data_IF_821973744856
#
_entry.id   IF_821973744856
#
_cell.length_a   1.000
_cell.length_b   1.000
_cell.length_c   1.000
_cell.angle_alpha   90.00
_cell.angle_beta   90.00
_cell.angle_gamma   90.00
#
_symmetry.space_group_name_H-M   'P 1'
#
loop_
_entity.id
_entity.type
_entity.pdbx_description
1 polymer ?
#
# COMPACT_ATOMS: atom_id res chain seq x y z
N UNK A 1 -6.44 -10.84 2.29
CA UNK A 1 -5.93 -11.99 1.44
C UNK A 1 -7.09 -12.46 0.71
N UNK A 2 -7.12 -12.27 -1.03
CA UNK A 2 -7.94 -12.79 -1.32
C UNK A 2 -7.55 -14.57 -2.52
N UNK A 3 -7.86 -15.27 -2.55
CA UNK A 3 -7.59 -16.88 -3.28
C UNK A 3 -8.33 -16.71 -4.36
N UNK A 4 -7.44 -17.00 -5.46
CA UNK A 4 -8.12 -17.26 -6.80
C UNK A 4 -8.97 -18.49 -6.75
N UNK A 5 -10.37 -18.39 -7.21
CA UNK A 5 -11.61 -19.17 -7.22
C UNK A 5 -11.59 -20.21 -8.22
N UNK A 6 -10.38 -20.36 -9.37
CA UNK A 6 -10.30 -20.31 -10.78
C UNK A 6 -8.76 -20.32 -10.97
N UNK A 7 -8.26 -21.01 -12.09
CA UNK A 7 -7.34 -20.80 -12.49
C UNK A 7 -7.61 -19.15 -13.26
N UNK A 8 -6.35 -18.33 -13.10
CA UNK A 8 -6.00 -16.69 -13.80
C UNK A 8 -5.25 -16.55 -14.59
N UNK A 9 -5.32 -16.06 -15.73
CA UNK A 9 -4.21 -15.88 -16.61
C UNK A 9 -3.39 -14.59 -16.15
N UNK A 10 -2.03 -14.25 -16.72
CA UNK A 10 -1.24 -13.29 -16.90
C UNK A 10 -1.91 -12.51 -17.42
N UNK A 11 -1.88 -10.81 -17.33
CA UNK A 11 -2.43 -9.71 -17.60
C UNK A 11 -4.04 -10.40 -17.69
N UNK A 12 -4.78 -10.81 -16.81
CA UNK A 12 -6.69 -10.81 -16.94
C UNK A 12 -6.44 -9.58 -15.18
N UNK A 13 -7.49 -9.12 -16.10
CA UNK A 13 -7.94 -8.00 -14.59
C UNK A 13 -8.81 -8.23 -13.71
N UNK A 14 -8.42 -8.12 -12.53
CA UNK A 14 -9.02 -9.41 -11.28
C UNK A 14 -9.75 -8.71 -10.20
N UNK A 15 -9.65 -6.81 -10.34
CA UNK A 15 -10.72 -5.58 -9.66
C UNK A 15 -10.46 -4.74 -10.55
N UNK A 16 -11.84 -3.92 -10.53
CA UNK A 16 -11.18 -2.65 -10.95
C UNK A 16 -12.50 -1.73 -9.86
N UNK A 17 -11.96 -0.78 -9.18
CA UNK A 17 -12.36 -0.01 -7.96
C UNK A 17 -12.01 1.03 -7.91
N UNK A 18 -13.20 1.88 -8.23
CA UNK A 18 -13.52 3.63 -7.73
C UNK A 18 -12.52 4.09 -6.09
N UNK A 19 -11.83 5.20 -5.72
CA UNK A 19 -11.55 5.14 -4.60
C UNK A 19 -12.55 5.94 -3.42
N UNK A 20 -12.78 5.64 -2.10
CA UNK A 20 -13.59 6.07 -1.64
C UNK A 20 -13.05 7.40 -0.83
N UNK A 21 -11.61 7.54 -0.82
CA UNK A 21 -10.70 8.77 -0.27
C UNK A 21 -9.86 8.99 -1.05
N UNK A 22 -9.32 10.21 -1.32
CA UNK A 22 -8.17 10.60 -1.69
C UNK A 22 -7.03 11.51 -1.66
N UNK A 23 -6.26 12.07 -1.46
CA UNK A 23 -5.44 12.45 -0.45
C UNK A 23 -3.75 13.02 -1.39
N UNK A 24 -3.66 14.74 -1.70
CA UNK A 24 -2.24 14.67 -1.87
C UNK A 24 -1.17 15.09 -0.79
N UNK A 25 -0.12 13.86 -0.84
CA UNK A 25 1.12 13.89 0.22
C UNK A 25 1.83 15.27 -0.14
N UNK A 26 2.52 15.71 1.27
CA UNK A 26 3.31 16.85 1.20
C UNK A 26 4.37 16.49 0.73
N UNK A 27 4.73 17.94 -0.76
CA UNK A 27 6.00 17.72 -0.80
C UNK A 27 7.11 18.08 0.27
N UNK A 28 8.71 17.51 -0.12
CA UNK A 28 9.94 17.68 0.50
C UNK A 28 10.14 18.82 0.99
N UNK A 29 9.31 19.94 0.10
CA UNK A 29 9.95 21.39 0.33
C UNK A 29 8.97 22.43 1.33
N UNK A 30 7.84 20.99 1.78
CA UNK A 30 6.88 21.66 2.67
C UNK A 30 7.23 21.21 4.39
N UNK A 31 6.82 21.66 5.29
CA UNK A 31 7.42 21.69 6.79
C UNK A 31 7.02 20.01 7.25
N UNK A 32 5.94 19.62 6.35
CA UNK A 32 5.89 18.04 6.88
C UNK A 32 6.01 16.80 5.29
N UNK A 33 7.07 17.25 4.83
CA UNK A 33 7.60 16.86 3.70
C UNK A 33 8.65 15.99 3.48
N UNK A 34 8.28 14.80 3.15
CA UNK A 34 9.86 13.86 2.78
C UNK A 34 11.06 14.55 2.79
N UNK A 35 12.05 13.72 3.86
CA UNK A 35 13.34 14.75 3.50
C UNK A 35 14.34 13.73 2.02
N UNK A 36 14.13 14.23 0.83
CA UNK A 36 14.19 13.38 -0.16
C UNK A 36 15.68 13.53 -0.21
N UNK A 37 16.94 14.64 0.57
CA UNK A 37 18.25 14.77 0.78
C UNK A 37 19.24 13.45 1.09
N UNK A 38 18.38 12.15 1.56
CA UNK A 38 19.12 11.24 2.24
C UNK A 38 19.82 9.98 1.60
N UNK A 39 19.39 10.17 0.33
CA UNK A 39 19.63 9.29 -1.19
C UNK A 39 18.45 7.96 -0.99
N UNK A 40 17.81 7.47 0.02
CA UNK A 40 17.33 6.80 -0.66
C UNK A 40 15.97 6.91 -0.91
N UNK A 41 14.96 6.06 -1.69
CA UNK A 41 13.84 5.97 -2.03
C UNK A 41 12.80 6.72 -1.78
N UNK A 42 12.71 7.76 -2.30
CA UNK A 42 11.50 8.65 -1.88
C UNK A 42 10.27 7.68 -1.01
N UNK A 43 9.82 6.60 -2.02
CA UNK A 43 8.52 5.89 -1.42
C UNK A 43 9.26 5.20 0.13
N UNK A 44 10.59 5.08 0.46
CA UNK A 44 11.17 4.77 1.74
C UNK A 44 10.97 5.21 3.17
N UNK A 45 11.41 6.74 2.05
CA UNK A 45 11.60 7.60 3.23
C UNK A 45 10.72 8.35 3.79
N UNK A 46 9.49 8.23 2.40
CA UNK A 46 8.01 8.74 3.07
C UNK A 46 7.11 7.45 4.05
N UNK A 47 7.71 6.22 3.69
CA UNK A 47 6.99 5.22 4.67
C UNK A 47 7.29 5.34 5.90
N UNK A 48 8.89 5.16 6.08
CA UNK A 48 9.34 5.70 7.43
C UNK A 48 8.93 6.85 8.14
N UNK A 49 8.52 7.66 7.62
CA UNK A 49 8.51 9.11 8.52
C UNK A 49 7.10 9.20 8.24
N UNK A 50 6.00 8.64 7.24
CA UNK A 50 4.63 8.12 7.29
C UNK A 50 4.18 7.64 9.05
N UNK A 51 5.70 6.49 9.49
CA UNK A 51 5.20 6.19 10.71
C UNK A 51 5.78 7.16 11.91
N UNK A 52 6.40 8.35 11.53
CA UNK A 52 7.08 9.46 12.71
C UNK A 52 6.33 10.30 12.22
N UNK A 53 5.62 10.89 11.19
CA UNK A 53 5.57 12.56 10.69
C UNK A 53 3.83 11.74 10.07
N UNK A 54 2.72 11.78 10.71
CA UNK A 54 1.60 12.00 10.94
C UNK A 54 1.50 12.05 9.08
N UNK A 55 0.67 11.39 8.69
CA UNK A 55 0.02 11.49 7.65
C UNK A 55 -1.11 12.35 8.33
N UNK A 56 -0.82 13.76 8.27
CA UNK A 56 -1.37 14.94 8.63
C UNK A 56 -2.37 14.79 9.24
N UNK A 57 -2.47 14.54 10.87
CA UNK A 57 -3.95 13.89 11.32
C UNK A 57 -4.91 15.08 10.80
N UNK A 58 -4.67 16.71 10.64
CA UNK A 58 -5.54 17.03 10.26
C UNK A 58 -6.29 16.89 9.10
N UNK A 59 -5.45 16.31 7.58
CA UNK A 59 -5.73 16.02 6.52
C UNK A 59 -6.60 14.69 6.59
N UNK A 60 -6.00 13.95 7.35
CA UNK A 60 -7.30 12.05 7.40
C UNK A 60 -8.14 13.30 8.29
N UNK A 61 -7.78 13.55 8.89
CA UNK A 61 -9.62 14.22 10.24
C UNK A 61 -10.67 15.07 8.31
N UNK A 62 -9.63 15.92 7.69
CA UNK A 62 -10.95 16.61 6.83
C UNK A 62 -11.50 15.66 5.56
N UNK A 63 -10.72 14.32 5.65
CA UNK A 63 -11.21 13.38 4.17
C UNK A 63 -11.45 12.53 4.70
N UNK A 64 -11.48 11.96 6.32
CA UNK A 64 -12.48 11.00 7.11
C UNK A 64 -14.19 11.76 7.16
N UNK A 65 -14.25 13.16 7.28
CA UNK A 65 -15.59 13.63 7.39
C UNK A 65 -15.93 14.15 6.32
N UNK A 66 -15.08 13.82 5.36
CA UNK A 66 -15.88 14.28 3.99
C UNK A 66 -16.57 13.07 3.10
N UNK A 67 -16.02 11.86 3.79
CA UNK A 67 -16.65 10.67 3.43
C UNK A 67 -17.78 10.60 3.22
N UNK A 68 -18.21 10.16 1.76
CA UNK A 68 -20.19 10.50 1.43
C UNK A 68 -20.95 9.83 2.17
N UNK A 69 -20.66 8.74 2.71
CA UNK A 69 -21.66 7.33 3.11
C UNK A 69 -21.56 7.21 4.80
N UNK A 70 -20.85 8.14 6.21
CA UNK A 70 -21.29 7.52 6.82
C UNK A 70 -20.78 9.74 7.69
N UNK A 71 -21.71 9.56 8.59
CA UNK A 71 -21.61 10.98 9.75
C UNK A 71 -21.16 10.52 10.43
N UNK A 72 -19.69 10.47 10.91
CA UNK A 72 -18.60 10.29 11.56
C UNK A 72 -18.44 10.65 12.73
N UNK A 73 -19.08 10.41 14.61
CA UNK A 73 -19.01 10.71 15.49
C UNK A 73 -17.24 10.92 16.03
N UNK A 74 -17.00 11.44 17.25
CA UNK A 74 -15.90 11.70 17.25
C UNK A 74 -15.23 10.53 18.09
N UNK A 75 -16.12 9.58 18.81
CA UNK A 75 -15.81 8.03 18.88
C UNK A 75 -15.35 7.26 17.66
N UNK A 76 -15.61 7.36 16.80
CA UNK A 76 -15.61 6.27 15.82
C UNK A 76 -14.03 6.85 14.84
N UNK A 77 -13.52 8.17 15.14
CA UNK A 77 -12.40 9.32 14.51
C UNK A 77 -11.22 8.07 14.24
N UNK A 78 -10.69 8.19 15.56
CA UNK A 78 -9.48 7.89 15.72
C UNK A 78 -8.73 6.13 14.97
N UNK A 79 -10.12 5.39 15.20
CA UNK A 79 -10.05 4.09 15.04
C UNK A 79 -10.52 4.37 13.18
N UNK A 80 -10.75 5.50 12.50
CA UNK A 80 -10.86 5.46 11.48
C UNK A 80 -9.18 5.78 10.66
N UNK A 81 -8.96 6.91 10.97
CA UNK A 81 -7.56 7.12 10.58
C UNK A 81 -6.97 6.15 10.95
N UNK A 82 -6.45 4.94 11.76
CA UNK A 82 -5.69 3.78 11.82
C UNK A 82 -5.57 2.81 10.49
N UNK A 83 -7.50 2.79 10.56
CA UNK A 83 -7.59 1.73 9.00
C UNK A 83 -6.98 2.68 8.20
N UNK A 84 -6.79 3.70 8.13
CA UNK A 84 -6.71 4.84 6.50
C UNK A 84 -5.11 4.79 6.18
N UNK A 85 -4.59 4.85 7.16
CA UNK A 85 -3.47 4.86 7.31
C UNK A 85 -2.08 3.67 7.41
N UNK A 86 -2.93 2.38 7.32
CA UNK A 86 -2.39 0.90 7.10
C UNK A 86 -2.73 0.26 5.56
N UNK A 87 -4.47 1.27 5.09
CA UNK A 87 -4.85 0.51 3.92
C UNK A 87 -4.95 1.13 3.03
N UNK A 88 -4.22 2.70 2.92
CA UNK A 88 -4.14 3.57 1.76
C UNK A 88 -2.74 3.34 0.74
N UNK A 89 -3.17 3.09 -0.67
CA UNK A 89 -2.80 3.08 -1.05
C UNK A 89 -1.72 4.01 -2.16
N UNK A 90 -0.51 4.09 -2.77
CA UNK A 90 0.25 5.00 -3.31
C UNK A 90 -0.30 5.03 -4.94
N UNK A 91 0.00 5.99 -5.17
CA UNK A 91 -1.45 6.44 -6.61
C UNK A 91 -0.28 6.07 -7.80
N UNK A 92 -0.51 4.63 -8.21
CA UNK A 92 1.51 4.86 -9.37
C UNK A 92 1.13 5.76 -10.76
N UNK A 93 0.20 6.21 -10.75
CA UNK A 93 -0.29 7.16 -11.82
C UNK A 93 -0.15 8.72 -11.57
N UNK A 94 -0.09 8.72 -10.25
CA UNK A 94 0.11 10.18 -9.32
C UNK A 94 0.56 10.36 -8.14
N UNK A 95 1.93 10.26 -8.07
CA UNK A 95 2.99 9.79 -7.32
C UNK A 95 2.69 10.56 -6.06
N UNK A 96 2.56 12.10 -6.05
CA UNK A 96 2.35 12.66 -4.73
C UNK A 96 0.82 12.79 -3.89
N UNK A 97 -0.10 11.41 -4.52
CA UNK A 97 -1.05 10.89 -3.37
C UNK A 97 -1.29 9.63 -3.63
N UNK A 98 -2.02 9.28 -2.23
CA UNK A 98 -2.45 8.22 -1.71
C UNK A 98 -4.19 8.09 -2.03
N UNK A 99 -4.67 7.13 -2.04
CA UNK A 99 -5.97 6.47 -2.44
C UNK A 99 -6.36 5.65 -1.53
N UNK A 100 -7.36 5.32 -1.09
CA UNK A 100 -8.12 4.53 -0.32
C UNK A 100 -9.53 3.62 -1.09
N UNK A 101 -8.74 2.45 -1.25
CA UNK A 101 -9.43 1.74 -2.03
C UNK A 101 -9.87 0.27 -1.06
N UNK A 102 -11.49 -0.19 -0.78
CA UNK A 102 -11.53 -0.96 0.41
C UNK A 102 -11.51 -2.42 0.05
N UNK A 103 -11.59 -2.86 -1.38
CA UNK A 103 -11.22 -4.24 -1.86
C UNK A 103 -9.84 -4.34 -1.98
N UNK A 104 -8.86 -3.55 -3.18
CA UNK A 104 -7.85 -3.97 -3.21
C UNK A 104 -6.86 -3.35 -2.18
N UNK A 105 -7.05 -2.60 -0.76
CA UNK A 105 -6.56 -2.80 0.54
C UNK A 105 -6.69 -4.45 1.19
N UNK A 106 -7.57 -5.11 0.55
CA UNK A 106 -7.05 -6.64 0.82
C UNK A 106 -6.44 -7.33 0.30
N UNK A 107 -5.35 -7.16 -0.20
CA UNK A 107 -4.51 -8.04 -1.39
C UNK A 107 -3.44 -7.75 -0.09
N UNK A 108 -3.00 -9.20 0.36
CA UNK A 108 -2.12 -10.02 0.61
C UNK A 108 -0.30 -9.02 0.39
N UNK A 109 0.19 -8.80 1.31
CA UNK A 109 2.09 -8.50 0.30
C UNK A 109 2.41 -10.05 -0.06
N UNK A 110 3.35 -10.41 -0.96
CA UNK A 110 4.79 -11.10 -1.17
C UNK A 110 5.50 -9.95 -1.94
N UNK A 111 6.52 -10.44 -1.71
CA UNK A 111 8.16 -10.10 -2.04
C UNK A 111 8.72 -10.66 -4.04
N UNK A 112 7.42 -11.68 -4.26
CA UNK A 112 7.31 -11.75 -5.33
C UNK A 112 5.59 -11.77 -5.52
N UNK A 113 5.34 -10.83 -6.02
CA UNK A 113 3.90 -11.00 -6.01
C UNK A 113 3.74 -11.43 -7.14
N UNK A 114 1.92 -12.16 -7.45
CA UNK A 114 1.70 -12.56 -8.91
C UNK A 114 0.65 -11.36 -9.17
N UNK A 115 0.69 -10.63 -9.00
CA UNK A 115 -0.39 -9.31 -9.14
C UNK A 115 -0.03 -7.99 -8.79
N UNK A 116 0.10 -7.18 -9.77
CA UNK A 116 0.16 -5.37 -9.39
C UNK A 116 -1.02 -4.59 -9.09
N UNK A 117 -0.85 -3.46 -8.76
CA UNK A 117 -1.86 -2.17 -8.88
C UNK A 117 -1.79 -1.45 -9.34
N UNK A 118 -2.25 -0.78 -10.30
CA UNK A 118 -2.23 0.33 -11.12
C UNK A 118 -3.44 1.14 -10.81
N UNK A 119 -3.37 2.36 -10.33
CA UNK A 119 -4.15 3.37 -9.59
C UNK A 119 -3.81 5.02 -9.90
N UNK A 120 -4.50 5.54 -9.69
CA UNK A 120 -4.86 7.32 -9.75
C UNK A 120 -5.94 7.50 -8.29
N UNK A 121 -5.68 8.56 -8.05
CA UNK A 121 -6.89 9.52 -6.98
C UNK A 121 -8.05 8.52 -7.12
N UNK A 122 -8.66 8.55 -8.68
CA UNK A 122 -9.89 7.99 -8.44
C UNK A 122 -10.38 6.35 -8.23
N UNK A 123 -9.50 5.66 -8.86
CA UNK A 123 -9.67 4.63 -9.26
C UNK A 123 -8.66 3.31 -9.13
N UNK A 124 -8.32 2.46 -8.96
CA UNK A 124 -7.79 1.32 -8.99
C UNK A 124 -8.01 0.33 -10.12
N UNK A 125 -7.05 -0.49 -10.68
CA UNK A 125 -7.07 -1.89 -11.21
C UNK A 125 -6.07 -2.77 -10.71
N UNK A 126 -6.28 -4.14 -10.33
CA UNK A 126 -5.55 -4.84 -9.84
C UNK A 126 -5.35 -6.34 -11.36
N UNK A 127 -4.32 -6.44 -11.93
CA UNK A 127 -3.82 -7.39 -13.11
C UNK A 127 -3.19 -8.40 -12.26
N UNK A 128 -3.07 -9.51 -13.17
CA UNK A 128 -2.49 -10.86 -12.82
C UNK A 128 -0.50 -10.26 -13.34
N UNK A 129 0.39 -10.70 -12.61
CA UNK A 129 1.81 -10.73 -13.62
C UNK A 129 2.08 -11.79 -13.99
N UNK A 130 1.29 -12.76 -13.68
CA UNK A 130 2.09 -14.22 -14.09
C UNK A 130 0.12 -14.78 -13.84
N UNK A 131 0.20 -16.44 -14.70
CA UNK A 131 -0.51 -17.20 -14.31
C UNK A 131 -1.01 -17.40 -12.45
N UNK A 132 -1.50 -17.69 -12.42
CA UNK A 132 -2.59 -17.95 -10.70
C UNK A 132 -3.02 -19.02 -10.69
N UNK A 133 -2.64 -20.33 -10.15
CA UNK A 133 -3.41 -21.40 -9.92
C UNK A 133 -4.50 -21.59 -8.87
N UNK A 134 -5.55 -22.24 -9.48
CA UNK A 134 -6.82 -22.28 -8.38
C UNK A 134 -6.19 -22.64 -7.05
N UNK A 135 -7.02 -21.46 -5.89
CA UNK A 135 -6.67 -22.00 -4.46
C UNK A 135 -5.37 -21.09 -3.94
N UNK A 136 -4.45 -20.46 -5.10
CA UNK A 136 -3.58 -19.53 -4.59
C UNK A 136 -3.64 -17.93 -4.27
N UNK A 137 -3.01 -17.89 -3.26
CA UNK A 137 -3.46 -16.41 -3.21
C UNK A 137 -3.04 -15.33 -3.62
N UNK A 138 -3.45 -14.35 -3.99
CA UNK A 138 -3.22 -13.26 -5.00
C UNK A 138 -2.52 -12.49 -4.12
N UNK A 139 -1.28 -11.99 -4.50
CA UNK A 139 -0.56 -11.10 -3.73
C UNK A 139 -0.16 -9.79 -4.26
N UNK A 140 -0.11 -8.80 -3.52
CA UNK A 140 0.65 -7.50 -4.36
C UNK A 140 1.67 -7.29 -3.61
N UNK A 141 2.70 -6.03 -4.56
CA UNK A 141 3.95 -5.83 -2.98
C UNK A 141 3.85 -4.52 -2.78
N UNK A 142 3.77 -4.33 -1.66
CA UNK A 142 3.56 -3.12 -0.28
C UNK A 142 5.06 -2.55 -0.78
N UNK A 143 5.83 -2.93 -1.27
CA UNK A 143 7.21 -2.42 -0.80
C UNK A 143 7.84 -2.57 -2.54
N UNK A 144 9.20 -1.47 -2.98
CA UNK A 144 9.89 -2.12 -4.30
C UNK A 144 10.52 -3.34 -4.50
N UNK A 145 10.21 -4.04 -5.33
CA UNK A 145 10.63 -5.45 -5.21
C UNK A 145 12.21 -5.64 -5.94
N UNK A 146 12.58 -4.44 -6.01
CA UNK A 146 14.31 -3.92 -6.01
C UNK A 146 15.39 -4.05 -5.24
N UNK A 147 14.48 -3.57 -4.05
CA UNK A 147 15.09 -3.35 -2.63
C UNK A 147 15.77 -5.06 -1.90
N UNK A 148 16.84 -4.45 -1.38
CA UNK A 148 17.61 -5.61 -0.35
C UNK A 148 16.78 -6.64 0.67
N UNK A 149 16.46 -7.38 0.70
CA UNK A 149 15.47 -8.28 1.92
C UNK A 149 15.38 -7.38 3.22
N UNK A 150 16.71 -7.48 3.64
CA UNK A 150 16.84 -6.43 4.82
C UNK A 150 16.11 -4.83 4.96
N UNK A 151 16.22 -4.28 3.79
CA UNK A 151 15.26 -3.09 3.55
C UNK A 151 14.23 -3.56 3.54
N UNK A 152 13.30 -4.53 2.77
CA UNK A 152 12.19 -4.54 2.52
C UNK A 152 11.37 -5.16 4.02
N UNK A 153 12.16 -5.87 4.77
CA UNK A 153 11.78 -6.29 6.09
C UNK A 153 11.46 -5.17 7.03
N UNK A 154 12.55 -3.85 6.70
CA UNK A 154 12.56 -2.83 7.93
C UNK A 154 11.24 -2.01 7.34
N UNK A 155 10.78 -1.67 6.05
CA UNK A 155 9.80 -1.15 5.95
C UNK A 155 8.25 -1.95 6.18
N UNK A 156 8.37 -3.32 5.78
CA UNK A 156 7.31 -4.60 6.18
C UNK A 156 6.97 -4.23 7.54
N UNK A 157 8.11 -4.06 8.65
CA UNK A 157 8.09 -3.69 10.11
C UNK A 157 7.27 -2.56 10.69
N UNK A 158 7.21 -1.60 9.88
CA UNK A 158 6.67 -0.25 10.34
C UNK A 158 4.98 -0.29 10.11
N UNK A 159 4.87 -1.88 9.18
CA UNK A 159 3.62 -1.86 9.22
C UNK A 159 3.17 -3.28 10.13
N UNK A 160 4.16 -3.65 11.00
CA UNK A 160 3.65 -4.60 12.24
C UNK A 160 3.61 -5.92 11.76
N UNK A 161 4.44 -6.71 10.86
CA UNK A 161 4.98 -7.63 10.09
C UNK A 161 5.80 -7.98 9.81
N UNK A 162 6.09 -9.17 9.59
CA UNK A 162 7.50 -9.58 9.19
C UNK A 162 7.33 -10.71 7.77
N UNK A 163 7.78 -10.27 6.39
CA UNK A 163 7.04 -11.53 5.54
C UNK A 163 7.91 -12.81 5.50
N UNK A 164 6.73 -13.55 5.21
CA UNK A 164 7.47 -14.89 5.29
C UNK A 164 7.44 -15.78 3.55
N UNK A 165 7.18 -14.76 2.92
CA UNK A 165 7.15 -15.20 1.01
C UNK A 165 7.99 -16.16 0.46
N UNK A 166 7.71 -16.62 -0.42
CA UNK A 166 9.55 -18.00 -0.48
C UNK A 166 10.44 -16.99 -0.98
N UNK A 167 10.43 -15.93 -1.71
CA UNK A 167 12.00 -15.22 -1.68
C UNK A 167 12.46 -14.31 -0.62
N UNK A 168 11.92 -13.78 0.05
CA UNK A 168 12.19 -13.87 1.44
C UNK A 168 13.05 -15.16 2.11
N UNK A 169 12.15 -16.13 2.48
CA UNK A 169 12.91 -17.82 2.78
C UNK A 169 13.91 -17.83 2.44
N UNK A 170 14.05 -17.66 0.91
CA UNK A 170 15.71 -17.84 0.54
C UNK A 170 16.63 -17.15 0.37
N UNK A 171 16.40 -16.15 0.22
CA UNK A 171 17.30 -14.90 0.88
C UNK A 171 17.90 -15.36 2.10
N UNK A 172 16.95 -15.53 3.19
CA UNK A 172 17.41 -15.95 4.52
C UNK A 172 18.45 -16.78 4.41
N UNK A 173 18.09 -17.91 3.36
CA UNK A 173 18.94 -19.09 3.91
C UNK A 173 20.56 -18.44 2.65
N UNK A 174 20.55 -17.68 1.84
CA UNK A 174 21.52 -17.61 0.85
C UNK A 174 22.76 -16.09 2.20
N UNK A 175 21.65 -15.46 2.95
CA UNK A 175 22.14 -14.76 3.68
C UNK A 175 22.27 -13.44 2.59
N UNK A 176 21.27 -13.09 1.66
CA UNK A 176 21.37 -12.13 0.64
C UNK A 176 20.62 -10.98 1.36
#
# INVERSE_FOLDING_TARGET
>A
GYGAAKPIRQGDVLLFEPSLCCARMPDSSEPDGPNMSRGDDPYIEMSRDLSKAQVDEAFLNEKVHTLPFVKITEDRRAPLLRILENNSIWCTREPDRIAFFAHAARFNHSCCPNAFVDCSRHECVVRALRDVEEGEEVCISYVPVSDTQAKRQDILGTGGFTCTCKRCEEEKKTGA
#
